data_IF_449502124440
#
_entry.id   IF_449502124440
#
_cell.length_a   1.000
_cell.length_b   1.000
_cell.length_c   1.000
_cell.angle_alpha   90.00
_cell.angle_beta   90.00
_cell.angle_gamma   90.00
#
_symmetry.space_group_name_H-M   'P 1'
#
loop_
_entity.id
_entity.type
_entity.pdbx_description
1 polymer ?
#
# COMPACT_ATOMS: atom_id res chain seq x y z
N UNK A 1 -13.97 -16.85 14.68
CA UNK A 1 -13.29 -15.99 15.58
C UNK A 1 -12.04 -15.40 15.01
N UNK A 2 -11.78 -14.20 14.61
CA UNK A 2 -10.52 -14.17 14.04
C UNK A 2 -9.01 -14.51 15.38
N UNK A 3 -7.95 -14.71 14.75
CA UNK A 3 -7.18 -15.24 15.62
C UNK A 3 -6.73 -14.13 16.20
N UNK A 4 -6.31 -12.82 15.35
CA UNK A 4 -5.61 -11.66 15.67
C UNK A 4 -6.36 -10.10 15.69
N UNK A 5 -6.16 -9.41 16.69
CA UNK A 5 -7.10 -8.45 16.79
C UNK A 5 -6.81 -6.87 16.25
N UNK A 6 -5.28 -7.28 15.66
CA UNK A 6 -4.81 -6.33 14.70
C UNK A 6 -5.72 -5.92 13.47
N UNK A 7 -5.40 -4.54 13.49
CA UNK A 7 -5.88 -4.16 11.87
C UNK A 7 -5.40 -4.46 11.02
N UNK A 8 -4.25 -4.10 11.32
CA UNK A 8 -2.94 -4.38 10.07
C UNK A 8 -2.20 -5.81 9.67
N UNK A 9 -1.08 -6.37 8.90
CA UNK A 9 -0.36 -7.08 8.98
C UNK A 9 0.93 -6.67 9.48
N UNK A 10 2.01 -7.39 9.41
CA UNK A 10 3.47 -7.47 10.19
C UNK A 10 3.75 -7.15 11.82
N UNK A 11 2.41 -8.13 12.59
CA UNK A 11 2.08 -8.15 13.71
C UNK A 11 2.57 -9.20 14.09
N UNK A 12 4.08 -9.95 13.74
CA UNK A 12 4.74 -10.54 14.04
C UNK A 12 5.16 -10.83 15.59
N UNK A 13 4.87 -9.61 16.60
CA UNK A 13 4.74 -9.94 17.71
C UNK A 13 3.67 -10.57 18.59
N UNK A 14 2.56 -10.22 18.45
CA UNK A 14 1.68 -10.76 18.64
C UNK A 14 1.34 -12.07 17.91
N UNK A 15 1.73 -12.59 17.19
CA UNK A 15 1.72 -13.64 16.49
C UNK A 15 2.60 -14.91 17.08
N UNK A 16 3.77 -14.49 17.44
CA UNK A 16 4.95 -14.75 18.52
C UNK A 16 4.06 -15.38 19.67
N UNK A 17 3.86 -14.31 20.43
CA UNK A 17 2.64 -13.99 21.71
C UNK A 17 2.21 -15.64 21.86
N UNK A 18 1.40 -15.88 20.76
CA UNK A 18 0.07 -16.89 20.43
C UNK A 18 0.76 -17.89 20.41
N UNK A 19 1.74 -18.21 19.83
CA UNK A 19 2.54 -19.37 19.87
C UNK A 19 3.40 -19.72 20.74
N UNK A 20 4.45 -18.88 22.04
CA UNK A 20 4.94 -18.80 23.28
C UNK A 20 6.55 -19.58 22.39
N UNK A 21 6.35 -18.66 21.15
CA UNK A 21 7.61 -18.11 20.58
C UNK A 21 8.75 -16.91 20.61
N UNK A 22 9.83 -17.04 19.87
CA UNK A 22 10.48 -15.28 19.37
C UNK A 22 9.64 -14.69 18.34
N UNK A 23 9.63 -13.77 18.13
CA UNK A 23 9.38 -12.67 16.56
C UNK A 23 9.80 -13.59 15.58
N UNK A 24 11.35 -13.34 15.88
CA UNK A 24 12.35 -13.69 14.09
C UNK A 24 12.23 -15.53 14.28
N UNK A 25 11.45 -15.94 14.64
CA UNK A 25 11.38 -16.95 14.22
C UNK A 25 10.08 -17.25 13.64
N UNK A 26 9.40 -16.50 13.17
CA UNK A 26 8.47 -16.67 12.35
C UNK A 26 8.71 -15.95 10.83
N UNK A 27 8.52 -16.51 9.77
CA UNK A 27 8.32 -16.27 8.21
C UNK A 27 7.31 -15.47 8.14
N UNK A 28 7.70 -14.13 7.90
CA UNK A 28 6.01 -13.50 8.03
C UNK A 28 5.43 -12.84 6.08
N UNK A 29 4.85 -13.32 5.97
CA UNK A 29 3.69 -13.09 4.47
C UNK A 29 3.07 -11.64 4.53
N UNK A 30 2.53 -11.61 5.85
CA UNK A 30 1.56 -10.75 6.52
C UNK A 30 1.71 -9.12 5.66
N UNK A 31 2.86 -8.79 6.28
CA UNK A 31 3.41 -7.45 5.20
C UNK A 31 4.10 -7.72 4.07
N UNK A 32 4.07 -6.54 2.77
CA UNK A 32 4.33 -6.48 1.52
C UNK A 32 5.97 -5.63 1.34
N UNK A 33 6.51 -5.88 2.17
CA UNK A 33 8.26 -5.21 2.10
C UNK A 33 8.69 -6.05 0.96
N UNK A 34 9.61 -5.44 0.24
CA UNK A 34 10.77 -5.88 -0.84
C UNK A 34 11.61 -6.57 0.17
N UNK A 35 11.92 -8.05 -0.23
CA UNK A 35 12.08 -8.96 -0.07
C UNK A 35 13.81 -9.09 -0.76
N UNK A 36 14.25 -8.40 -1.27
CA UNK A 36 15.62 -7.53 -1.81
C UNK A 36 16.48 -6.94 0.01
N UNK A 37 16.06 -7.12 0.77
CA UNK A 37 16.40 -6.21 2.34
C UNK A 37 16.31 -4.84 2.22
N UNK A 38 17.25 -4.39 2.61
CA UNK A 38 17.77 -2.80 2.50
C UNK A 38 18.53 -2.18 1.05
N UNK A 39 18.33 -1.02 0.56
CA UNK A 39 19.85 -0.45 -0.50
C UNK A 39 20.92 -0.37 0.35
N UNK A 40 21.57 -0.83 -0.18
CA UNK A 40 23.32 -0.76 -0.10
C UNK A 40 23.63 0.59 0.41
N UNK A 41 23.26 2.01 -0.34
CA UNK A 41 23.23 3.06 -0.74
C UNK A 41 22.82 3.46 0.52
N UNK A 42 21.45 3.03 0.96
CA UNK A 42 20.40 3.75 2.05
C UNK A 42 21.36 3.42 3.45
N UNK A 43 21.57 1.79 3.69
CA UNK A 43 22.50 1.28 4.70
C UNK A 43 23.82 2.38 5.07
N UNK A 44 24.44 2.64 4.17
CA UNK A 44 25.85 3.43 4.73
C UNK A 44 25.36 4.75 4.50
N UNK A 45 24.44 5.39 3.74
CA UNK A 45 23.94 7.12 4.63
C UNK A 45 23.78 7.00 6.11
N UNK A 46 23.15 5.75 6.45
CA UNK A 46 22.89 5.89 8.09
C UNK A 46 23.50 5.65 8.55
N UNK A 47 24.44 4.72 8.18
CA UNK A 47 25.77 5.05 10.01
C UNK A 47 26.64 6.27 9.18
N UNK A 48 26.90 6.33 7.64
CA UNK A 48 27.88 7.31 8.02
C UNK A 48 27.40 8.55 8.73
N UNK A 49 25.98 9.16 8.74
CA UNK A 49 25.57 10.26 9.00
C UNK A 49 24.83 10.19 10.55
N UNK A 50 24.92 8.83 11.19
CA UNK A 50 23.90 8.58 12.75
C UNK A 50 23.47 9.88 13.45
N UNK A 51 24.96 10.16 13.57
CA UNK A 51 25.19 11.69 14.60
C UNK A 51 24.06 13.01 14.11
N UNK A 52 23.35 12.97 12.95
CA UNK A 52 22.71 14.11 12.80
C UNK A 52 20.96 13.34 13.71
N UNK A 53 21.05 12.53 14.63
CA UNK A 53 19.82 12.46 14.87
C UNK A 53 20.05 13.46 16.51
N UNK A 54 21.20 14.11 16.55
CA UNK A 54 21.56 14.68 18.08
C UNK A 54 20.77 16.25 17.95
N UNK A 55 20.29 16.58 16.51
CA UNK A 55 19.93 17.56 15.74
C UNK A 55 18.30 17.33 15.49
N UNK A 56 17.37 18.68 15.93
CA UNK A 56 16.27 18.28 14.98
C UNK A 56 16.22 18.09 13.45
N UNK A 57 15.35 17.85 12.73
CA UNK A 57 15.47 17.82 11.32
C UNK A 57 15.35 19.34 10.95
N UNK A 58 15.62 19.30 9.48
CA UNK A 58 15.33 20.88 9.07
C UNK A 58 13.41 20.55 9.15
N UNK A 59 12.84 21.70 9.35
CA UNK A 59 11.05 21.36 9.73
C UNK A 59 10.21 21.61 8.00
N UNK A 60 11.39 22.33 7.58
CA UNK A 60 10.99 22.72 6.25
C UNK A 60 11.64 21.74 4.84
N UNK A 61 12.16 20.04 5.45
CA UNK A 61 12.73 18.90 5.14
C UNK A 61 13.27 19.25 2.91
N UNK A 62 13.76 20.95 3.37
CA UNK A 62 14.46 21.47 2.14
C UNK A 62 14.98 20.33 1.11
N UNK A 63 16.04 19.92 1.77
CA UNK A 63 16.99 18.41 0.61
C UNK A 63 16.06 17.36 0.04
N UNK A 64 15.19 17.07 1.35
CA UNK A 64 14.59 16.05 0.94
C UNK A 64 13.13 16.36 -0.25
N UNK A 65 12.79 17.82 -0.13
CA UNK A 65 11.23 17.70 -0.97
C UNK A 65 12.08 18.35 -2.42
N UNK A 66 13.80 18.74 -2.43
CA UNK A 66 14.22 18.73 -3.62
C UNK A 66 14.55 17.52 -4.07
N UNK A 67 15.30 16.83 -3.52
CA UNK A 67 14.98 15.27 -3.79
C UNK A 67 13.88 14.29 -4.27
N UNK A 68 12.91 14.79 -4.00
CA UNK A 68 11.54 14.05 -4.33
C UNK A 68 10.94 14.69 -5.99
N UNK A 69 11.53 16.27 -5.85
CA UNK A 69 11.07 16.34 -6.81
C UNK A 69 11.75 16.74 -7.90
N UNK A 70 13.05 16.47 -8.04
CA UNK A 70 14.03 16.57 -8.78
C UNK A 70 14.03 14.60 -9.54
N UNK A 71 13.36 13.95 -8.41
CA UNK A 71 12.99 12.54 -9.02
C UNK A 71 11.94 12.45 -9.74
N UNK A 72 10.68 13.46 -9.36
CA UNK A 72 9.07 13.56 -10.63
C UNK A 72 9.60 14.30 -11.40
N UNK A 73 10.33 15.13 -11.38
CA UNK A 73 10.50 16.36 -12.56
C UNK A 73 9.27 17.52 -11.98
N UNK A 74 9.20 17.85 -11.18
CA UNK A 74 7.89 18.45 -10.31
C UNK A 74 8.62 19.55 -9.83
N UNK A 75 8.18 21.11 -9.25
CA UNK A 75 7.71 22.06 -7.81
C UNK A 75 8.21 21.14 -6.99
N UNK A 76 9.38 21.69 -6.02
CA UNK A 76 9.54 20.94 -4.74
C UNK A 76 7.76 21.69 -3.97
N UNK A 77 7.37 22.75 -4.30
CA UNK A 77 6.58 23.44 -3.27
C UNK A 77 4.94 22.51 -3.52
N UNK A 78 5.05 21.27 -4.61
CA UNK A 78 3.78 20.29 -4.56
C UNK A 78 3.66 19.44 -3.73
N UNK A 79 5.09 19.15 -3.14
CA UNK A 79 5.32 17.73 -2.37
C UNK A 79 5.91 17.87 -1.07
N UNK A 80 4.72 17.38 -0.38
CA UNK A 80 4.75 17.05 1.48
C UNK A 80 5.11 15.81 2.15
N UNK A 81 6.57 15.89 2.29
CA UNK A 81 6.84 14.35 2.93
C UNK A 81 5.92 13.91 4.74
N UNK A 82 5.62 13.12 4.74
CA UNK A 82 5.06 12.57 6.00
C UNK A 82 5.55 11.46 6.84
N UNK A 83 5.66 11.14 7.65
CA UNK A 83 6.30 9.99 8.88
C UNK A 83 5.57 8.70 8.05
N UNK A 84 5.67 8.54 6.98
CA UNK A 84 4.80 7.07 6.23
C UNK A 84 3.79 7.68 5.46
N UNK A 85 3.64 7.22 4.54
CA UNK A 85 2.51 7.82 3.68
C UNK A 85 1.36 7.67 4.48
N UNK A 86 0.79 6.60 5.61
CA UNK A 86 -0.13 6.99 6.45
C UNK A 86 -0.56 8.04 7.41
N UNK A 87 0.66 9.09 7.59
CA UNK A 87 0.51 10.21 7.72
C UNK A 87 0.29 11.25 7.20
N UNK A 88 0.31 11.03 5.42
CA UNK A 88 0.45 11.78 4.63
C UNK A 88 -1.46 11.81 3.93
N UNK A 89 -2.35 10.66 4.57
CA UNK A 89 -3.68 10.02 4.05
C UNK A 89 -4.28 10.58 5.07
N UNK A 90 -3.77 11.31 6.16
CA UNK A 90 -4.55 12.06 7.66
C UNK A 90 -4.16 13.21 7.28
N UNK A 91 -3.06 14.18 6.55
CA UNK A 91 -3.09 15.34 6.49
C UNK A 91 -4.09 15.87 5.29
N UNK A 92 -3.45 14.96 4.12
CA UNK A 92 -4.95 14.59 2.79
C UNK A 92 -6.38 14.96 3.31
N UNK A 93 -6.75 13.94 4.54
CA UNK A 93 -8.01 14.26 4.88
C UNK A 93 -8.53 15.37 5.47
N UNK A 94 -7.26 15.55 6.39
CA UNK A 94 -7.59 16.68 7.78
C UNK A 94 -7.87 18.42 7.20
N UNK A 95 -6.67 17.97 5.64
CA UNK A 95 -6.63 19.72 5.02
C UNK A 95 -7.84 19.89 4.44
N UNK A 96 -8.27 18.65 3.22
CA UNK A 96 -9.38 19.01 2.66
C UNK A 96 -10.50 19.11 2.96
N UNK A 97 -10.50 18.36 4.74
CA UNK A 97 -11.56 18.45 5.37
C UNK A 97 -13.33 18.19 4.52
N UNK A 98 -13.28 17.18 3.88
CA UNK A 98 -14.53 16.75 2.42
C UNK A 98 -15.90 16.76 3.81
N UNK A 99 -16.75 17.00 3.25
CA UNK A 99 -18.56 16.80 4.15
C UNK A 99 -18.66 15.55 4.17
N UNK A 100 -18.39 15.46 2.39
CA UNK A 100 -19.11 14.08 1.76
C UNK A 100 -17.80 13.13 1.33
N UNK A 101 -17.90 12.42 1.44
CA UNK A 101 -16.24 11.33 0.21
C UNK A 101 -16.76 10.09 0.17
N UNK A 102 -15.79 9.85 -0.67
CA UNK A 102 -16.28 8.47 -1.19
C UNK A 102 -15.14 7.44 -1.10
N UNK A 103 -15.24 6.31 -0.39
CA UNK A 103 -13.76 5.03 -0.72
C UNK A 103 -14.37 3.80 -1.68
N UNK A 104 -13.15 2.94 -1.99
CA UNK A 104 -13.53 1.77 -2.56
C UNK A 104 -13.36 0.68 -1.61
N UNK A 105 -14.63 -0.33 -1.38
CA UNK A 105 -14.22 -1.30 -0.74
C UNK A 105 -14.14 -2.48 -1.45
N UNK A 106 -13.34 -3.75 -1.14
CA UNK A 106 -12.32 -3.72 -0.14
C UNK A 106 -11.06 -2.35 -0.05
N UNK A 107 -10.76 -2.44 0.69
CA UNK A 107 -9.44 -0.98 0.99
C UNK A 107 -8.61 -0.74 2.11
N UNK A 108 -7.52 0.23 1.73
CA UNK A 108 -6.85 0.20 3.27
C UNK A 108 -7.89 1.14 4.19
N UNK A 109 -7.59 0.75 5.43
CA UNK A 109 -8.94 0.43 6.57
C UNK A 109 -8.58 1.97 7.10
N UNK A 110 -7.32 2.70 6.67
CA UNK A 110 -7.01 4.12 7.38
C UNK A 110 -7.66 5.53 6.49
N UNK A 111 -7.85 5.15 4.71
CA UNK A 111 -9.04 6.02 4.54
C UNK A 111 -9.97 6.50 5.35
N UNK A 112 -11.11 5.10 5.54
CA UNK A 112 -12.42 5.50 6.59
C UNK A 112 -11.99 6.44 7.73
N UNK A 113 -10.84 5.90 8.81
CA UNK A 113 -10.34 6.26 10.23
C UNK A 113 -9.92 7.77 9.61
N UNK A 114 -9.21 8.42 8.68
CA UNK A 114 -9.26 9.49 8.49
C UNK A 114 -10.07 10.63 8.50
N UNK A 115 -11.12 9.53 7.57
CA UNK A 115 -12.02 10.64 6.94
C UNK A 115 -13.76 10.45 8.81
N UNK A 116 -13.43 9.17 9.29
CA UNK A 116 -13.94 9.54 10.14
C UNK A 116 -13.80 10.69 11.35
N UNK A 117 -12.28 10.55 11.76
CA UNK A 117 -11.51 11.75 12.42
C UNK A 117 -12.25 13.41 12.13
N UNK A 118 -11.82 12.96 10.94
CA UNK A 118 -12.34 14.94 10.22
C UNK A 118 -14.01 14.88 10.13
N UNK A 119 -14.99 14.00 10.70
CA UNK A 119 -16.22 14.52 10.86
C UNK A 119 -16.80 14.29 9.20
N UNK A 120 -16.20 13.67 8.57
CA UNK A 120 -16.91 13.28 7.07
C UNK A 120 -17.69 12.28 6.58
N UNK A 121 -19.20 12.48 6.38
CA UNK A 121 -19.83 11.58 5.61
C UNK A 121 -18.98 10.63 4.79
N UNK A 122 -19.02 9.22 5.29
CA UNK A 122 -18.48 8.15 3.99
C UNK A 122 -19.53 7.20 3.11
N UNK A 123 -18.85 7.65 2.23
CA UNK A 123 -20.12 6.83 1.09
C UNK A 123 -18.89 5.97 0.47
N UNK A 124 -19.42 4.29 0.59
CA UNK A 124 -18.59 3.05 -0.19
C UNK A 124 -19.02 2.51 -1.73
N UNK A 125 -18.14 2.81 -2.05
CA UNK A 125 -18.55 2.18 -3.66
C UNK A 125 -17.52 0.77 -3.56
N UNK A 126 -18.79 -0.25 -3.16
CA UNK A 126 -18.30 -1.67 -3.16
C UNK A 126 -17.80 -2.34 -4.38
N UNK A 127 -16.57 -2.78 -4.31
CA UNK A 127 -16.43 -3.66 -5.53
C UNK A 127 -16.72 -5.22 -5.14
N UNK A 128 -17.35 -5.80 -6.74
CA UNK A 128 -17.95 -7.35 -6.45
C UNK A 128 -16.85 -8.53 -6.92
N UNK A 129 -17.34 -9.07 -5.86
CA UNK A 129 -16.49 -10.72 -6.51
C UNK A 129 -17.23 -11.08 -7.74
N UNK A 130 -17.97 -10.50 -8.32
CA UNK A 130 -18.75 -11.17 -10.16
C UNK A 130 -17.99 -10.36 -11.00
N UNK A 131 -17.38 -9.38 -10.45
CA UNK A 131 -15.69 -8.81 -11.37
C UNK A 131 -14.25 -9.15 -10.99
N UNK A 132 -14.50 -9.97 -10.81
CA UNK A 132 -12.97 -10.59 -9.78
C UNK A 132 -12.43 -9.57 -8.76
N UNK A 133 -13.03 -8.54 -8.21
CA UNK A 133 -12.70 -7.15 -7.30
C UNK A 133 -12.29 -6.16 -7.96
N UNK A 134 -12.21 -5.80 -9.52
CA UNK A 134 -11.92 -5.34 -10.13
C UNK A 134 -12.80 -4.00 -10.12
N UNK A 135 -12.14 -2.78 -10.19
CA UNK A 135 -12.95 -1.11 -10.64
C UNK A 135 -13.66 -1.68 -12.25
N UNK A 136 -14.72 -1.10 -11.92
CA UNK A 136 -15.36 -0.76 -12.86
C UNK A 136 -15.78 0.33 -13.70
N UNK A 137 -16.08 0.47 -14.59
CA UNK A 137 -16.93 2.13 -14.80
C UNK A 137 -18.38 2.44 -14.63
N UNK A 138 -18.66 1.33 -13.81
CA UNK A 138 -19.76 1.52 -12.91
C UNK A 138 -20.16 2.93 -11.78
N UNK A 139 -18.63 2.90 -11.32
CA UNK A 139 -18.46 3.66 -10.68
C UNK A 139 -18.92 5.34 -10.84
N UNK A 140 -18.91 5.79 -12.01
CA UNK A 140 -18.77 7.03 -12.71
C UNK A 140 -20.11 7.60 -12.52
N UNK A 141 -21.02 6.77 -12.78
CA UNK A 141 -22.64 7.17 -12.59
C UNK A 141 -22.66 7.03 -10.98
N UNK A 142 -22.11 6.99 -9.77
CA UNK A 142 -21.93 6.84 -8.60
C UNK A 142 -21.57 8.19 -8.25
N UNK A 143 -20.54 8.78 -9.12
CA UNK A 143 -19.50 10.03 -8.71
C UNK A 143 -21.01 11.27 -8.71
N UNK A 144 -21.79 12.16 -7.86
CA UNK A 144 -22.27 12.94 -7.89
C UNK A 144 -21.41 14.39 -7.22
N UNK A 145 -22.67 15.37 -7.79
CA UNK A 145 -21.88 16.87 -7.57
C UNK A 145 -21.99 17.13 -6.27
N UNK A 146 -22.46 16.36 -5.41
CA UNK A 146 -22.27 16.40 -3.74
C UNK A 146 -21.03 15.69 -3.64
N UNK A 147 -20.17 15.20 -3.84
CA UNK A 147 -19.06 14.42 -3.51
C UNK A 147 -17.98 15.39 -3.21
N UNK A 148 -17.25 15.52 -2.39
CA UNK A 148 -15.60 16.52 -2.13
C UNK A 148 -14.76 15.68 -2.19
N UNK A 149 -15.06 14.23 -2.29
CA UNK A 149 -13.60 13.76 -2.30
C UNK A 149 -14.17 12.37 -2.67
N UNK A 150 -13.16 11.57 -3.48
CA UNK A 150 -12.77 10.25 -4.16
C UNK A 150 -11.43 9.90 -3.57
N UNK A 151 -11.49 8.70 -3.14
CA UNK A 151 -9.79 7.83 -2.67
C UNK A 151 -10.28 6.44 -3.57
N UNK A 152 -9.07 6.09 -4.32
CA UNK A 152 -8.81 5.20 -4.94
C UNK A 152 -7.42 4.97 -4.78
N UNK A 153 -7.14 3.16 -4.69
CA UNK A 153 -5.81 2.69 -4.62
C UNK A 153 -5.23 2.01 -5.90
N UNK A 154 -3.96 2.56 -6.42
CA UNK A 154 -3.89 2.33 -7.68
C UNK A 154 -2.02 1.70 -6.95
N UNK A 155 -2.24 0.40 -7.11
CA UNK A 155 -2.97 -1.07 -7.47
C UNK A 155 -3.66 -0.84 -6.29
N UNK A 156 -4.77 -1.42 -6.32
CA UNK A 156 -5.21 -1.51 -4.65
C UNK A 156 -4.93 -2.97 -3.82
N UNK A 157 -5.10 -2.35 -2.59
CA UNK A 157 -4.73 -3.21 -1.19
C UNK A 157 -6.24 -3.46 -0.95
N UNK A 158 -6.61 -5.01 -0.27
CA UNK A 158 -5.33 -6.31 -0.81
C UNK A 158 -5.37 -6.79 -2.23
N UNK A 159 -6.33 -6.67 -3.19
CA UNK A 159 -6.49 -6.97 -4.24
C UNK A 159 -5.87 -7.10 -5.02
N UNK A 160 -4.56 -6.03 -5.17
CA UNK A 160 -3.45 -6.51 -5.79
C UNK A 160 -3.53 -5.45 -7.34
N UNK A 161 -4.71 -5.49 -8.20
CA UNK A 161 -5.50 -4.87 -9.10
C UNK A 161 -5.67 -3.46 -9.14
N UNK A 162 -4.85 -2.91 -10.56
CA UNK A 162 -4.66 -1.73 -11.01
C UNK A 162 -5.77 -1.92 -11.63
N UNK A 163 -6.73 -0.64 -11.60
CA UNK A 163 -7.96 0.45 -12.60
C UNK A 163 -6.93 0.31 -13.84
N UNK A 164 -7.46 0.17 -14.57
CA UNK A 164 -7.00 0.75 -16.20
C UNK A 164 -6.62 2.10 -16.05
N UNK A 165 -5.80 2.20 -16.79
CA UNK A 165 -5.27 3.75 -17.13
C UNK A 165 -6.62 4.81 -17.89
N UNK A 166 -7.36 3.98 -19.04
CA UNK A 166 -8.50 4.93 -19.26
C UNK A 166 -9.60 5.21 -18.11
N UNK A 167 -9.97 4.33 -18.00
CA UNK A 167 -10.66 4.18 -16.67
C UNK A 167 -10.48 5.28 -15.44
N UNK A 168 -9.19 5.23 -15.17
CA UNK A 168 -8.87 6.16 -13.88
C UNK A 168 -8.44 7.70 -14.81
N UNK A 169 -8.40 7.92 -16.23
CA UNK A 169 -8.81 9.29 -16.86
C UNK A 169 -10.13 9.65 -16.98
N UNK A 170 -11.07 8.89 -17.38
CA UNK A 170 -12.54 8.64 -17.27
C UNK A 170 -12.98 9.11 -15.99
N UNK A 171 -12.42 8.55 -14.63
CA UNK A 171 -13.02 9.35 -13.28
C UNK A 171 -12.53 10.28 -13.09
N UNK A 172 -11.03 10.87 -13.28
CA UNK A 172 -10.34 11.90 -13.13
C UNK A 172 -11.05 13.38 -14.04
N UNK A 173 -11.43 12.92 -15.02
CA UNK A 173 -12.22 13.87 -15.88
C UNK A 173 -13.57 14.27 -15.46
N UNK A 174 -14.14 13.20 -14.89
CA UNK A 174 -15.21 13.15 -14.17
C UNK A 174 -15.28 14.22 -13.04
N UNK A 175 -14.34 13.67 -12.08
CA UNK A 175 -13.73 14.41 -10.94
C UNK A 175 -13.90 15.95 -10.91
N UNK A 176 -13.27 16.22 -11.95
CA UNK A 176 -12.58 17.50 -12.39
C UNK A 176 -14.18 18.52 -12.42
N UNK A 177 -14.87 17.93 -13.52
CA UNK A 177 -16.36 18.35 -13.97
C UNK A 177 -17.49 18.68 -13.15
N UNK A 178 -16.96 17.78 -11.75
CA UNK A 178 -18.22 17.86 -10.83
C UNK A 178 -17.08 18.48 -9.69
N UNK A 179 -16.35 19.09 -9.47
CA UNK A 179 -15.40 19.67 -8.62
C UNK A 179 -14.86 18.25 -6.98
N UNK A 180 -14.96 17.31 -7.55
CA UNK A 180 -14.58 16.31 -6.76
C UNK A 180 -12.90 16.26 -6.30
N UNK A 181 -12.62 16.36 -5.52
CA UNK A 181 -10.78 16.11 -5.28
C UNK A 181 -10.60 14.39 -5.64
N UNK A 182 -9.76 13.83 -6.32
CA UNK A 182 -9.39 12.78 -6.31
C UNK A 182 -8.04 12.34 -6.14
N UNK A 183 -8.23 11.39 -5.00
CA UNK A 183 -7.09 11.14 -4.06
C UNK A 183 -6.46 9.82 -5.01
N UNK A 184 -5.35 9.42 -5.02
CA UNK A 184 -4.61 8.43 -5.49
C UNK A 184 -3.80 8.00 -5.04
N UNK A 185 -3.88 6.59 -3.91
CA UNK A 185 -2.72 6.13 -3.09
C UNK A 185 -1.96 5.13 -3.75
N UNK A 186 -0.64 5.63 -4.64
CA UNK A 186 0.34 4.81 -5.16
C UNK A 186 1.25 3.70 -4.53
N UNK A 187 1.05 3.82 -3.16
CA UNK A 187 2.15 3.02 -2.37
C UNK A 187 2.71 2.31 -2.72
N UNK A 188 2.06 1.37 -4.15
CA UNK A 188 2.81 0.30 -4.86
C UNK A 188 3.01 0.71 -6.02
N UNK A 189 2.82 1.32 -6.72
CA UNK A 189 2.85 1.75 -7.96
C UNK A 189 4.29 1.37 -8.29
N UNK A 190 5.68 1.82 -7.87
CA UNK A 190 6.82 1.57 -7.69
C UNK A 190 7.31 0.21 -8.08
N UNK A 191 6.45 -0.83 -7.59
CA UNK A 191 6.55 -2.48 -8.44
C UNK A 191 5.92 -2.74 -9.20
N UNK A 192 5.18 -1.78 -9.79
CA UNK A 192 4.86 -2.45 -11.56
C UNK A 192 5.64 -1.45 -12.38
N UNK A 193 6.49 -1.93 -13.28
CA UNK A 193 7.44 -1.30 -14.48
C UNK A 193 6.54 -0.84 -15.35
N UNK A 194 6.97 0.64 -15.89
CA UNK A 194 6.21 1.16 -17.23
C UNK A 194 5.10 1.40 -16.25
N UNK A 195 4.45 1.33 -15.17
CA UNK A 195 3.33 2.61 -14.75
C UNK A 195 3.92 3.61 -14.27
N UNK A 196 3.38 4.94 -14.77
CA UNK A 196 3.83 6.13 -14.51
C UNK A 196 3.35 6.95 -13.36
N UNK A 197 1.70 6.60 -13.07
CA UNK A 197 0.87 6.91 -12.57
C UNK A 197 0.60 8.57 -13.06
N UNK A 198 -0.01 9.28 -11.60
CA UNK A 198 -0.72 10.42 -12.12
C UNK A 198 0.21 11.83 -11.82
N UNK A 199 1.28 11.68 -10.76
CA UNK A 199 2.46 12.47 -10.48
C UNK A 199 2.38 13.41 -12.12
N UNK A 200 3.01 12.84 -13.42
CA UNK A 200 2.81 13.61 -14.79
C UNK A 200 1.89 14.36 -15.60
N UNK A 201 1.11 14.12 -14.45
CA UNK A 201 -0.54 14.95 -15.01
C UNK A 201 -0.85 15.55 -14.26
N UNK A 202 -0.47 16.19 -13.14
CA UNK A 202 -0.75 17.18 -11.69
C UNK A 202 -1.01 18.43 -12.27
N UNK A 203 -0.19 18.81 -13.10
CA UNK A 203 0.43 20.66 -13.83
C UNK A 203 -0.88 20.82 -14.15
N UNK A 204 -1.73 19.96 -15.03
CA UNK A 204 -3.36 20.44 -15.57
C UNK A 204 -4.54 20.30 -14.64
N UNK A 205 -3.95 19.66 -13.42
CA UNK A 205 -5.13 18.64 -12.65
C UNK A 205 -5.16 19.08 -11.15
N UNK A 206 -5.02 20.13 -10.79
CA UNK A 206 -5.34 20.35 -9.06
C UNK A 206 -6.03 19.94 -8.52
N UNK A 207 -7.08 19.59 -8.58
CA UNK A 207 -7.98 18.26 -8.37
C UNK A 207 -7.21 16.49 -7.96
N UNK A 208 -6.56 16.68 -8.13
CA UNK A 208 -5.77 15.11 -8.07
C UNK A 208 -4.46 15.37 -7.15
N UNK A 209 -4.62 14.63 -6.08
CA UNK A 209 -3.58 14.11 -5.21
C UNK A 209 -3.01 12.74 -5.52
N UNK A 210 -1.97 12.73 -5.52
CA UNK A 210 -1.30 11.55 -5.24
C UNK A 210 -0.46 11.08 -3.74
N UNK A 211 -0.67 9.94 -3.56
CA UNK A 211 0.00 9.46 -2.12
C UNK A 211 1.18 8.49 -2.67
N UNK A 212 2.13 8.76 -2.14
CA UNK A 212 3.28 7.74 -2.22
C UNK A 212 4.28 6.98 -1.16
N UNK A 213 4.65 6.40 -1.54
CA UNK A 213 5.57 5.42 0.18
C UNK A 213 6.56 4.52 -0.20
N UNK A 214 7.74 5.35 0.08
CA UNK A 214 9.01 4.36 0.41
C UNK A 214 8.96 3.20 1.00
N UNK A 215 8.36 3.02 2.07
CA UNK A 215 8.39 2.15 2.75
C UNK A 215 8.39 0.60 2.51
N UNK A 216 7.66 0.89 1.29
CA UNK A 216 7.73 -1.12 0.95
C UNK A 216 8.59 -1.24 0.06
N UNK A 217 8.52 -0.60 -1.55
CA UNK A 217 9.81 -0.60 -1.98
C UNK A 217 10.94 -0.42 -2.06
N UNK A 218 11.44 0.36 -0.69
CA UNK A 218 12.98 0.74 -0.60
C UNK A 218 13.18 -0.62 1.16
N UNK A 219 12.16 -1.03 1.24
CA UNK A 219 12.13 -1.97 2.42
C UNK A 219 12.40 -1.26 3.71
N UNK A 220 12.42 0.07 4.48
CA UNK A 220 12.20 1.09 5.16
C UNK A 220 10.69 0.86 5.53
N UNK A 221 10.60 0.53 5.84
CA UNK A 221 9.02 0.00 7.01
C UNK A 221 9.37 1.13 8.76
N UNK A 222 10.44 0.56 9.04
CA UNK A 222 10.97 0.84 10.22
C UNK A 222 11.12 2.75 10.34
N UNK A 223 11.74 2.72 9.30
CA UNK A 223 12.27 4.56 8.89
C UNK A 223 11.09 5.32 8.77
N UNK A 224 9.59 5.09 8.59
CA UNK A 224 8.40 5.59 8.33
C UNK A 224 8.84 6.57 7.25
N UNK A 225 8.88 6.36 5.43
CA UNK A 225 8.96 8.01 5.22
C UNK A 225 7.69 7.51 3.79
N UNK A 226 6.83 8.67 3.52
CA UNK A 226 5.87 8.65 2.80
C UNK A 226 5.95 10.23 2.17
N UNK A 227 4.85 10.74 0.89
CA UNK A 227 4.73 11.64 0.49
C UNK A 227 3.24 12.20 -0.13
N UNK A 228 3.09 13.45 0.04
CA UNK A 228 1.90 13.56 -1.13
C UNK A 228 2.26 14.63 -2.19
N UNK A 229 1.59 14.64 -3.21
CA UNK A 229 2.12 15.52 -4.07
C UNK A 229 0.45 15.73 -4.87
N UNK A 230 0.43 17.22 -4.94
CA UNK A 230 -0.45 18.14 -6.21
C UNK A 230 -0.14 19.15 -6.20
N UNK A 231 -0.43 19.86 -7.19
CA UNK A 231 -0.03 21.36 -7.86
C UNK A 231 -1.23 22.49 -7.14
N UNK A 232 -1.92 22.53 -6.78
CA UNK A 232 -2.33 23.72 -5.86
C UNK A 232 -1.80 23.90 -4.71
N UNK A 233 -0.56 24.78 -5.47
CA UNK A 233 0.21 25.83 -4.46
C UNK A 233 -0.55 25.95 -3.27
N UNK A 234 -1.40 26.79 -3.21
CA UNK A 234 -2.50 27.54 -2.27
C UNK A 234 -2.93 26.03 -1.07
N UNK A 235 -3.29 25.17 -1.83
CA UNK A 235 -4.06 23.46 -0.74
C UNK A 235 -2.70 23.20 -0.64
N UNK A 236 -1.49 22.89 -1.01
CA UNK A 236 -0.41 21.81 -0.38
C UNK A 236 0.25 23.25 0.60
N UNK A 237 0.17 24.47 0.39
CA UNK A 237 0.92 25.48 1.56
C UNK A 237 -0.32 25.66 2.95
N UNK A 238 -1.63 24.83 2.77
CA UNK A 238 -2.49 25.03 4.02
C UNK A 238 -2.33 23.09 4.41
N UNK A 239 -1.80 22.43 3.71
CA UNK A 239 -1.53 20.90 4.30
C UNK A 239 -0.07 21.40 5.19
N UNK A 240 0.88 21.89 4.64
CA UNK A 240 2.19 22.29 5.42
C UNK A 240 1.92 22.84 6.99
N UNK A 241 0.86 23.75 6.92
CA UNK A 241 0.38 24.39 8.39
C UNK A 241 0.06 23.84 9.12
N UNK A 242 -0.85 22.79 8.62
CA UNK A 242 -1.50 21.83 9.56
C UNK A 242 -1.02 20.32 9.67
N UNK A 243 0.31 20.14 9.39
CA UNK A 243 1.19 18.89 9.84
C UNK A 243 1.78 19.32 10.57
N UNK A 244 2.06 18.43 11.51
CA UNK A 244 2.80 18.08 13.05
C UNK A 244 4.03 18.66 12.67
N UNK A 245 4.65 19.40 13.05
CA UNK A 245 6.47 19.98 12.90
C UNK A 245 7.21 18.75 12.82
N UNK A 246 8.18 18.57 12.57
CA UNK A 246 9.48 17.44 12.57
C UNK A 246 8.53 16.71 12.60
N UNK A 247 7.53 15.94 11.62
CA UNK A 247 6.88 14.53 11.58
C UNK A 247 7.64 13.32 10.83
N UNK A 248 8.76 14.16 10.07
CA UNK A 248 9.35 12.99 9.37
C UNK A 248 10.86 12.76 10.23
N UNK A 249 11.50 11.91 10.72
CA UNK A 249 12.58 11.76 11.43
C UNK A 249 14.00 12.08 10.21
N UNK A 250 15.23 12.82 11.02
CA UNK A 250 16.15 12.63 10.24
C UNK A 250 16.69 11.58 9.21
N UNK A 251 16.73 10.66 9.87
CA UNK A 251 17.27 8.94 8.98
C UNK A 251 16.13 8.76 8.16
N UNK A 252 15.09 8.87 8.40
CA UNK A 252 14.34 8.51 7.06
C UNK A 252 14.12 9.76 5.65
N UNK A 253 13.97 10.93 6.39
CA UNK A 253 14.77 12.48 4.99
C UNK A 253 16.24 11.57 4.77
N UNK A 254 16.83 11.60 5.11
CA UNK A 254 18.36 10.99 4.32
C UNK A 254 18.32 9.46 3.75
N UNK A 255 17.24 8.78 4.37
CA UNK A 255 16.99 7.63 3.51
C UNK A 255 16.68 7.71 1.95
N UNK A 256 14.95 8.63 1.81
CA UNK A 256 14.53 8.81 1.09
C UNK A 256 15.11 9.89 0.17
N UNK A 257 16.21 10.88 0.23
CA UNK A 257 17.14 11.25 -0.41
C UNK A 257 18.13 10.44 -1.26
N UNK A 258 18.81 9.54 -0.47
CA UNK A 258 19.65 8.74 -1.21
C UNK A 258 18.84 7.55 -1.79
N UNK A 259 17.62 6.73 -1.47
CA UNK A 259 17.15 5.39 -2.43
C UNK A 259 16.97 5.48 -3.46
N UNK A 260 16.06 7.11 -3.84
CA UNK A 260 15.29 7.83 -5.30
C UNK A 260 16.64 7.53 -6.50
N UNK A 261 18.02 7.24 -5.43
CA UNK A 261 19.01 7.69 -6.87
C UNK A 261 19.19 6.07 -7.42
N UNK A 262 18.98 5.29 -6.35
CA UNK A 262 19.40 3.81 -6.68
C UNK A 262 18.73 2.78 -7.92
N UNK A 263 19.35 3.30 -9.01
CA UNK A 263 18.58 2.26 -10.55
C UNK A 263 18.72 1.00 -9.90
N UNK A 264 19.78 0.51 -9.32
CA UNK A 264 20.33 -0.71 -9.79
C UNK A 264 19.01 -1.31 -9.12
N UNK A 265 18.57 -0.75 -7.27
CA UNK A 265 17.71 -1.31 -6.99
C UNK A 265 16.52 -1.26 -7.13
N UNK A 266 15.95 -0.29 -8.37
CA UNK A 266 15.08 -0.62 -8.97
C UNK A 266 14.92 -1.16 -10.35
N UNK A 267 15.74 -1.60 -10.84
CA UNK A 267 16.05 -2.88 -12.01
C UNK A 267 16.05 -3.95 -11.02
N UNK A 268 16.88 -4.77 -10.00
CA UNK A 268 16.99 -5.50 -9.44
C UNK A 268 15.56 -5.87 -8.64
N UNK A 269 14.55 -5.21 -8.27
CA UNK A 269 13.10 -5.18 -7.97
C UNK A 269 12.19 -5.77 -8.92
N UNK A 270 12.68 -5.14 -9.79
CA UNK A 270 11.81 -5.62 -11.41
C UNK A 270 11.87 -6.63 -11.86
N UNK A 271 13.12 -7.22 -11.83
CA UNK A 271 13.71 -8.41 -12.44
C UNK A 271 13.35 -9.49 -11.43
N UNK A 272 13.11 -9.26 -9.96
CA UNK A 272 12.47 -10.42 -9.15
C UNK A 272 11.56 -10.24 -9.49
N UNK A 273 10.69 -9.35 -9.13
CA UNK A 273 8.96 -9.55 -9.40
C UNK A 273 8.82 -9.92 -10.61
N UNK A 274 9.09 -10.06 -11.71
CA UNK A 274 9.19 -10.74 -13.02
C UNK A 274 9.41 -12.06 -13.23
N UNK A 275 10.22 -12.54 -12.63
CA UNK A 275 10.51 -14.18 -12.57
C UNK A 275 10.08 -14.60 -11.33
N UNK A 276 10.06 -14.27 -9.95
CA UNK A 276 10.30 -14.96 -8.85
C UNK A 276 8.94 -14.86 -8.97
N UNK A 277 7.71 -13.70 -8.65
CA UNK A 277 6.37 -13.21 -8.63
C UNK A 277 5.54 -14.02 -9.89
N UNK A 278 5.83 -13.82 -11.01
CA UNK A 278 5.13 -15.06 -12.11
C UNK A 278 5.26 -16.24 -11.50
N UNK A 279 6.56 -16.76 -11.25
CA UNK A 279 6.68 -18.12 -10.46
C UNK A 279 5.77 -18.24 -9.60
N UNK A 280 5.95 -17.86 -8.59
CA UNK A 280 4.82 -18.11 -7.35
C UNK A 280 3.90 -17.99 -7.60
N UNK A 281 2.78 -17.13 -8.41
CA UNK A 281 1.75 -16.81 -8.87
C UNK A 281 1.42 -18.07 -9.17
N UNK A 282 2.09 -18.60 -10.45
CA UNK A 282 1.81 -19.84 -11.17
C UNK A 282 1.65 -20.90 -10.76
N UNK A 283 2.46 -21.21 -9.31
CA UNK A 283 2.20 -22.03 -8.05
C UNK A 283 1.52 -22.41 -7.37
N UNK A 284 1.04 -20.71 -7.08
CA UNK A 284 -0.67 -20.76 -5.85
C UNK A 284 -1.62 -21.24 -6.77
N UNK A 285 -1.21 -20.81 -7.95
CA UNK A 285 -2.92 -21.43 -8.78
C UNK A 285 -2.97 -22.69 -9.15
N UNK A 286 -2.24 -23.62 -8.88
CA UNK A 286 -2.18 -24.76 -8.86
C UNK A 286 -2.57 -25.63 -8.00
N UNK A 287 -2.75 -24.81 -6.65
CA UNK A 287 -3.28 -25.31 -5.56
C UNK A 287 -4.78 -25.49 -5.06
N UNK A 288 -5.45 -27.21 -5.13
CA UNK A 288 -6.64 -27.05 -4.94
C UNK A 288 -7.75 -26.26 -4.29
N UNK A 289 -8.72 -25.93 -4.47
CA UNK A 289 -9.47 -25.38 -3.37
C UNK A 289 -8.97 -23.77 -3.09
N UNK A 290 -8.68 -23.17 -3.74
CA UNK A 290 -7.52 -22.22 -3.48
C UNK A 290 -7.66 -21.00 -4.90
N UNK A 291 -8.83 -19.77 -5.00
CA UNK A 291 -8.21 -19.12 -5.64
C UNK A 291 -7.35 -18.14 -5.96
N UNK A 292 -6.74 -17.53 -6.85
CA UNK A 292 -5.57 -16.24 -6.81
C UNK A 292 -5.47 -15.83 -7.35
N UNK A 293 -5.69 -14.30 -7.06
CA UNK A 293 -6.36 -12.97 -7.72
C UNK A 293 -4.97 -12.42 -8.20
N UNK A 294 -5.02 -11.89 -9.94
CA UNK A 294 -3.74 -11.67 -10.87
C UNK A 294 -3.51 -10.10 -10.04
N UNK A 295 -2.80 -9.89 -8.41
CA UNK A 295 -2.19 -8.67 -8.38
C UNK A 295 -0.82 -8.79 -8.98
N UNK A 296 -0.87 -7.15 -9.28
CA UNK A 296 0.04 -6.47 -10.25
C UNK A 296 1.92 -6.19 -9.39
N UNK A 297 1.67 -5.59 -7.68
CA UNK A 297 2.63 -5.44 -7.45
C UNK A 297 3.09 -6.38 -6.66
N UNK A 298 3.65 -6.40 -5.05
CA UNK A 298 4.83 -7.94 -4.62
C UNK A 298 3.75 -8.03 -3.64
N UNK A 299 2.40 -8.90 -3.66
CA UNK A 299 1.21 -9.40 -2.96
C UNK A 299 0.06 -10.09 -4.16
N UNK A 300 -0.35 -11.02 -3.35
CA UNK A 300 -1.36 -11.49 -3.93
C UNK A 300 -2.44 -12.18 -2.39
N UNK A 301 -4.04 -11.37 -3.48
CA UNK A 301 -5.03 -12.28 -2.98
C UNK A 301 -5.50 -13.87 -3.23
N UNK A 302 -5.92 -14.26 -2.17
CA UNK A 302 -5.97 -15.65 -2.15
C UNK A 302 -7.47 -15.38 -1.50
N UNK A 303 -8.49 -16.31 -2.00
CA UNK A 303 -9.45 -16.92 -1.57
C UNK A 303 -9.80 -18.39 -1.31
N UNK A 304 -10.00 -19.26 -0.28
CA UNK A 304 -10.08 -20.32 0.10
C UNK A 304 -11.25 -20.81 -0.14
N UNK A 305 -11.41 -22.06 -0.82
CA UNK A 305 -12.73 -22.48 -1.61
C UNK A 305 -13.22 -23.10 0.02
N UNK A 306 -12.81 -23.48 0.67
CA UNK A 306 -12.86 -24.48 2.18
C UNK A 306 -13.32 -23.03 3.52
N UNK A 307 -14.59 -22.65 3.43
CA UNK A 307 -14.72 -21.98 4.78
C UNK A 307 -14.45 -22.65 6.09
N UNK A 308 -14.45 -24.14 6.41
CA UNK A 308 -13.87 -24.43 7.79
C UNK A 308 -12.43 -24.31 7.80
N UNK A 309 -11.78 -24.17 6.80
CA UNK A 309 -10.66 -24.36 6.81
C UNK A 309 -9.90 -22.25 7.38
N UNK A 310 -9.84 -22.17 8.72
CA UNK A 310 -8.83 -20.95 8.75
C UNK A 310 -7.34 -20.96 8.30
N UNK A 311 -6.96 -21.12 7.14
CA UNK A 311 -5.42 -20.58 6.27
C UNK A 311 -4.53 -20.02 7.38
N UNK A 312 -4.54 -19.16 8.21
CA UNK A 312 -3.75 -18.11 8.80
C UNK A 312 -3.32 -19.02 10.73
N UNK A 313 -4.86 -19.77 10.95
CA UNK A 313 -4.22 -20.27 12.00
C UNK A 313 -3.03 -21.78 11.42
N UNK A 314 -3.76 -22.49 10.52
CA UNK A 314 -2.90 -23.82 10.05
C UNK A 314 -1.64 -23.04 9.51
N UNK A 315 -1.00 -22.38 8.72
CA UNK A 315 0.06 -21.73 8.14
C UNK A 315 0.90 -21.21 9.58
N UNK A 316 0.38 -20.57 10.45
CA UNK A 316 0.90 -19.60 11.71
C UNK A 316 1.39 -21.40 12.35
N UNK A 317 0.73 -22.31 12.61
CA UNK A 317 1.35 -23.39 13.39
C UNK A 317 2.84 -23.91 12.60
N UNK A 318 2.56 -23.44 11.34
CA UNK A 318 3.89 -24.14 10.86
C UNK A 318 5.20 -22.67 10.66
N UNK A 319 5.14 -21.55 11.46
CA UNK A 319 5.64 -20.59 11.74
C UNK A 319 5.64 -19.39 10.80
N UNK A 320 4.51 -19.37 9.71
CA UNK A 320 4.31 -18.62 8.77
C UNK A 320 3.34 -17.66 8.87
N UNK A 321 3.20 -16.48 9.09
CA UNK A 321 2.35 -15.62 9.31
C UNK A 321 1.82 -15.04 7.94
N UNK A 322 0.42 -15.58 7.70
CA UNK A 322 -0.40 -14.48 6.68
C UNK A 322 -1.30 -13.57 7.24
N UNK A 323 -1.98 -12.49 6.19
CA UNK A 323 -2.62 -11.60 6.43
C UNK A 323 -3.81 -12.43 5.99
N UNK A 324 -4.81 -12.83 7.28
CA UNK A 324 -6.46 -12.86 7.12
C UNK A 324 -7.38 -11.73 6.29
N UNK A 325 -8.34 -11.52 5.70
CA UNK A 325 -8.96 -10.62 4.91
C UNK A 325 -9.99 -10.14 5.80
N UNK A 326 -10.89 -11.18 6.82
CA UNK A 326 -11.88 -11.04 7.62
C UNK A 326 -12.49 -9.66 8.04
N UNK A 327 -11.37 -8.72 8.09
CA UNK A 327 -11.43 -7.12 8.46
C UNK A 327 -11.96 -6.14 7.36
N UNK A 328 -11.62 -6.47 6.19
CA UNK A 328 -11.52 -5.78 5.04
C UNK A 328 -13.13 -5.90 4.74
N UNK A 329 -14.08 -4.59 4.70
CA UNK A 329 -15.51 -4.61 4.17
C UNK A 329 -15.55 -4.71 2.67
N UNK A 330 -16.51 -5.81 2.79
CA UNK A 330 -16.38 -6.59 1.21
C UNK A 330 -16.20 -7.94 1.14
N UNK A 331 -14.85 -8.45 2.39
CA UNK A 331 -14.17 -9.29 2.33
C UNK A 331 -15.42 -10.23 3.16
N UNK A 332 -14.86 -11.44 3.66
CA UNK A 332 -15.24 -12.34 4.64
C UNK A 332 -13.81 -13.53 5.12
N UNK A 333 -14.20 -14.40 5.59
CA UNK A 333 -12.74 -15.33 6.34
C UNK A 333 -12.33 -16.29 5.54
N UNK A 334 -13.05 -16.12 4.11
CA UNK A 334 -11.97 -16.99 2.71
C UNK A 334 -10.66 -16.22 2.41
N UNK A 335 -10.95 -15.01 2.48
CA UNK A 335 -9.78 -13.99 1.97
C UNK A 335 -8.69 -14.31 2.63
N UNK A 336 -7.59 -14.15 2.03
CA UNK A 336 -6.25 -14.19 2.66
C UNK A 336 -5.03 -13.19 1.89
N UNK A 337 -4.37 -12.18 2.31
CA UNK A 337 -3.65 -11.94 1.44
C UNK A 337 -1.79 -12.71 1.83
N UNK A 338 -0.98 -12.57 0.89
CA UNK A 338 0.62 -13.39 1.59
C UNK A 338 1.37 -12.29 -0.01
N UNK A 339 2.40 -11.58 0.61
CA UNK A 339 3.61 -11.00 0.24
C UNK A 339 3.83 -11.80 -0.90
N UNK A 340 4.45 -11.35 -1.90
CA UNK A 340 5.54 -11.80 -2.62
C UNK A 340 6.91 -11.61 -2.00
N UNK A 341 7.87 -12.79 -1.56
CA UNK A 341 9.64 -13.09 -1.34
C UNK A 341 10.18 -13.54 -2.26
N UNK A 342 11.24 -13.74 -1.51
CA UNK A 342 12.26 -14.66 -1.98
C UNK A 342 12.03 -16.09 -2.44
N UNK A 343 12.63 -16.33 -3.68
CA UNK A 343 12.18 -18.19 -3.75
C UNK A 343 12.07 -18.93 -2.69
N UNK A 344 13.26 -19.36 -1.71
CA UNK A 344 13.16 -20.19 -0.84
C UNK A 344 12.14 -19.55 0.38
N UNK A 345 11.52 -18.59 0.57
CA UNK A 345 10.66 -18.35 1.48
C UNK A 345 9.15 -18.36 0.80
N UNK A 346 8.98 -18.18 -0.51
CA UNK A 346 8.21 -18.55 -1.46
C UNK A 346 8.06 -19.87 -1.33
N UNK A 347 8.54 -20.94 -1.14
CA UNK A 347 8.75 -22.49 -1.12
C UNK A 347 8.15 -22.97 0.05
N UNK A 348 8.61 -22.21 0.83
CA UNK A 348 8.11 -22.43 2.57
C UNK A 348 6.57 -22.19 2.48
N UNK A 349 5.90 -21.49 1.95
CA UNK A 349 4.65 -20.86 1.59
C UNK A 349 3.75 -22.16 1.23
N UNK A 350 4.45 -22.31 0.15
CA UNK A 350 4.06 -23.24 -1.54
C UNK A 350 3.68 -24.51 -0.22
N UNK A 351 4.97 -24.76 0.13
CA UNK A 351 4.91 -26.37 0.87
C UNK A 351 3.84 -26.46 1.92
N UNK A 352 3.89 -25.28 2.64
CA UNK A 352 2.69 -25.16 3.65
C UNK A 352 1.28 -25.37 3.36
N UNK A 353 1.32 -24.60 2.05
CA UNK A 353 -0.42 -24.88 1.84
C UNK A 353 -0.86 -26.39 0.95
N UNK A 354 0.03 -26.62 0.35
CA UNK A 354 0.32 -27.88 -0.13
C UNK A 354 -0.35 -28.91 1.15
N UNK A 355 0.50 -28.96 2.16
CA UNK A 355 -0.16 -30.19 2.84
C UNK A 355 -1.40 -29.47 3.46
N UNK A 356 -1.90 -28.22 3.71
CA UNK A 356 -2.77 -27.69 3.81
C UNK A 356 -4.20 -28.31 2.88
N UNK A 357 -4.07 -27.82 2.06
CA UNK A 357 -4.96 -28.55 0.71
C UNK A 357 -4.84 -30.09 -0.12
N UNK A 358 -3.85 -30.08 -0.10
CA UNK A 358 -3.71 -31.57 -1.15
C UNK A 358 -4.36 -32.95 -0.45
N UNK A 359 -4.69 -32.85 0.73
CA UNK A 359 -5.17 -34.13 1.62
C UNK A 359 -7.05 -34.01 1.58
N UNK A 360 -7.40 -32.85 1.51
CA UNK A 360 -8.78 -32.68 1.68
C UNK A 360 -9.43 -33.30 0.52
N UNK A 361 -10.37 -34.13 0.09
CA UNK A 361 -11.36 -34.23 -0.04
C UNK A 361 -12.25 -33.33 -0.71
N UNK A 362 -13.07 -32.86 -1.95
CA UNK A 362 -13.77 -32.07 -2.42
C UNK A 362 -14.98 -32.12 -1.10
N UNK A 363 -15.63 -30.99 -0.72
CA UNK A 363 -17.03 -31.77 -0.17
C UNK A 363 -17.99 -30.94 -1.65
N UNK A 364 -18.69 -32.83 -0.81
CA UNK A 364 -19.77 -33.01 -1.89
C UNK A 364 -20.89 -32.00 -2.29
#
# INVERSE_FOLDING_TARGET
MALFNSAHGGNIREAATVLGISPDQLLDFSANINPLGMPVSVKRALIDNLDCIERYPDADYFHLHQALARHHQVPASWILAGNGETESIFTVASGLKPRRAMIVTPGFAEYGRALAQSGCEIRRWSLREADGWQLTDAILEALTPDLDCLFLCTPNNPTGLLPERQLLQAIADRCKSLNINLILDEAFIDFIPHETGFIPALKDNPHIWVLRSLTKFYAIPGLRLGYLVNSDDAAVARMRRQQMPWSVNALAALAGEVALQDSAWQQATWHWLREEGARFYQALCQLPLLTVYPGRANYLLLRCEREDIDLQRRLLTQRILIRSCANYPGLDSRYYRVAIRSAAQNERLLSALRNVLTGIAPAD
#
